data_IF_234401688363
#
_entry.id   IF_234401688363
#
_cell.length_a   1.000
_cell.length_b   1.000
_cell.length_c   1.000
_cell.angle_alpha   90.00
_cell.angle_beta   90.00
_cell.angle_gamma   90.00
#
_symmetry.space_group_name_H-M   'P 1'
#
loop_
_entity.id
_entity.type
_entity.pdbx_description
1 polymer ?
#
# COMPACT_ATOMS: atom_id res chain seq x y z
N UNK A 1 4.27 51.44 13.75
CA UNK A 1 3.49 50.54 12.94
C UNK A 1 3.81 49.15 13.08
N UNK A 2 3.40 48.15 13.83
CA UNK A 2 3.75 46.44 14.22
C UNK A 2 2.97 45.77 13.05
N UNK A 3 3.71 45.61 12.08
CA UNK A 3 3.63 44.74 11.21
C UNK A 3 3.63 43.32 11.75
N UNK A 4 2.13 42.75 12.19
CA UNK A 4 2.15 41.30 12.63
C UNK A 4 2.07 40.43 11.07
N UNK A 5 3.76 39.94 10.99
CA UNK A 5 3.18 38.87 9.94
C UNK A 5 3.23 37.66 10.49
N UNK A 6 1.87 37.61 10.27
CA UNK A 6 1.61 35.72 10.66
C UNK A 6 2.08 35.26 9.64
N UNK A 7 3.20 34.63 9.57
CA UNK A 7 3.99 33.55 8.93
C UNK A 7 2.46 32.44 9.01
N UNK A 8 1.89 32.61 8.24
CA UNK A 8 0.67 30.94 8.08
C UNK A 8 1.74 30.20 7.56
N UNK A 9 2.49 29.68 8.54
CA UNK A 9 3.22 28.53 8.14
C UNK A 9 2.20 27.33 7.44
N UNK A 10 1.49 27.49 6.26
CA UNK A 10 1.18 26.39 5.71
C UNK A 10 2.24 25.49 5.64
N UNK A 11 2.37 24.48 6.94
CA UNK A 11 2.71 23.11 6.27
C UNK A 11 2.17 22.58 5.48
N UNK A 12 2.42 21.94 4.56
CA UNK A 12 1.77 21.15 3.51
C UNK A 12 1.48 20.00 4.61
N UNK A 13 0.26 19.75 4.81
CA UNK A 13 -0.35 18.51 5.47
C UNK A 13 0.22 17.64 4.85
N UNK A 14 1.13 16.74 5.00
CA UNK A 14 1.52 15.05 4.17
C UNK A 14 0.66 14.82 4.95
N UNK A 15 -0.44 14.45 4.08
CA UNK A 15 -1.30 12.94 4.74
C UNK A 15 -0.69 11.88 4.47
N UNK A 16 0.15 11.85 5.19
CA UNK A 16 0.97 10.35 5.56
C UNK A 16 -0.03 9.16 5.57
N UNK A 17 0.40 8.36 4.72
CA UNK A 17 -0.28 6.83 4.75
C UNK A 17 -0.05 6.38 5.88
N UNK A 18 -0.66 5.92 6.66
CA UNK A 18 -0.71 5.39 8.39
C UNK A 18 -0.41 3.54 7.66
N UNK A 19 0.69 3.55 7.82
CA UNK A 19 1.61 2.63 7.44
C UNK A 19 1.58 1.43 8.78
N UNK A 20 1.11 0.30 8.95
CA UNK A 20 0.97 -0.50 9.93
C UNK A 20 1.83 -1.60 9.17
N UNK A 21 2.97 -2.19 10.06
CA UNK A 21 3.92 -3.05 10.15
C UNK A 21 3.11 -4.29 10.11
N UNK A 22 2.47 -5.40 9.21
CA UNK A 22 2.18 -6.50 9.45
C UNK A 22 3.61 -7.74 9.26
N UNK A 23 4.39 -7.83 8.32
CA UNK A 23 5.68 -8.67 8.05
C UNK A 23 6.64 -8.23 7.76
N UNK A 24 7.83 -9.26 8.15
CA UNK A 24 9.28 -8.94 7.21
C UNK A 24 9.87 -10.31 7.34
N UNK A 25 10.39 -9.60 5.79
CA UNK A 25 11.01 -10.63 5.10
C UNK A 25 12.72 -10.30 4.57
N UNK A 26 12.79 -10.33 3.06
CA UNK A 26 13.25 -9.32 2.35
C UNK A 26 12.62 -8.28 2.25
N UNK A 27 11.49 -7.89 2.51
CA UNK A 27 11.20 -6.53 2.55
C UNK A 27 10.34 -6.59 3.91
N UNK A 28 9.73 -5.37 4.33
CA UNK A 28 9.14 -4.69 5.30
C UNK A 28 7.58 -4.79 4.84
N UNK A 29 6.65 -5.47 5.01
CA UNK A 29 5.03 -5.59 4.36
C UNK A 29 4.29 -4.43 5.46
N UNK A 30 3.37 -3.67 4.96
CA UNK A 30 2.49 -2.87 5.43
C UNK A 30 1.49 -2.62 4.95
N UNK A 31 0.31 -2.89 6.00
CA UNK A 31 -1.02 -2.26 5.59
C UNK A 31 -1.14 -1.06 5.68
N UNK A 32 -2.54 0.09 5.28
CA UNK A 32 -2.83 1.39 5.59
C UNK A 32 -4.34 0.75 5.85
N UNK A 33 -4.51 0.84 7.11
CA UNK A 33 -6.14 0.35 7.71
C UNK A 33 -6.86 1.47 7.58
N UNK A 34 -6.50 2.76 7.79
CA UNK A 34 -7.34 3.69 7.57
C UNK A 34 -7.68 4.18 6.60
N UNK A 35 -7.63 3.93 5.39
CA UNK A 35 -8.06 3.63 4.02
C UNK A 35 -8.66 2.46 3.74
N UNK A 36 -8.76 1.57 4.73
CA UNK A 36 -9.61 0.34 4.01
C UNK A 36 -11.53 0.90 3.82
N UNK A 37 -12.09 0.60 2.53
CA UNK A 37 -13.05 0.21 2.18
C UNK A 37 -13.53 -0.90 2.15
N UNK A 38 -14.79 -1.25 2.90
CA UNK A 38 -15.42 -2.39 2.76
C UNK A 38 -17.10 -2.12 2.17
N UNK A 39 -16.95 -3.44 1.43
CA UNK A 39 -18.31 -3.58 0.64
C UNK A 39 -18.59 -4.47 0.57
N UNK A 40 -19.76 -5.37 1.23
CA UNK A 40 -20.18 -6.90 1.04
C UNK A 40 -19.09 -7.23 1.66
N UNK A 41 -18.81 -8.76 1.12
CA UNK A 41 -17.73 -9.57 1.14
C UNK A 41 -16.20 -9.22 0.54
N UNK A 42 -16.18 -7.99 -0.39
CA UNK A 42 -15.36 -7.01 -0.33
C UNK A 42 -14.48 -5.92 0.05
N UNK A 43 -13.27 -5.85 0.64
CA UNK A 43 -12.33 -4.93 1.12
C UNK A 43 -11.29 -4.80 0.32
N UNK A 44 -11.49 -3.23 0.10
CA UNK A 44 -10.26 -2.12 -0.58
C UNK A 44 -8.98 -2.12 0.52
N UNK A 45 -7.66 -2.71 -0.15
CA UNK A 45 -6.94 -1.66 1.10
C UNK A 45 -5.59 -1.56 0.24
N UNK A 46 -4.75 -0.56 0.67
CA UNK A 46 -3.47 -0.56 0.34
C UNK A 46 -2.53 -0.82 1.32
N UNK A 47 -1.14 -1.59 0.47
CA UNK A 47 -0.49 -2.41 1.02
C UNK A 47 0.90 -1.45 0.40
N UNK A 48 2.23 -1.76 1.32
CA UNK A 48 3.23 -0.97 0.70
C UNK A 48 4.65 -2.26 0.83
N UNK A 49 5.38 -2.88 0.10
CA UNK A 49 6.66 -3.34 0.27
C UNK A 49 7.45 -3.04 0.17
N UNK A 50 8.11 -2.49 1.19
CA UNK A 50 9.45 -1.94 1.47
C UNK A 50 10.94 -2.51 1.38
N UNK A 51 11.57 -2.37 0.41
CA UNK A 51 12.60 -3.56 0.09
C UNK A 51 13.93 -2.97 1.32
N UNK A 52 14.54 -3.96 1.48
CA UNK A 52 15.59 -3.73 2.40
C UNK A 52 17.11 -3.25 1.32
N UNK A 53 17.31 -4.40 -0.04
CA UNK A 53 17.69 -3.82 -0.90
C UNK A 53 16.90 -3.53 -2.19
N UNK A 54 17.22 -2.37 -2.75
CA UNK A 54 17.15 -2.10 -3.94
C UNK A 54 16.68 -3.38 -5.18
N UNK A 55 15.31 -3.24 -6.04
CA UNK A 55 15.14 -4.19 -6.65
C UNK A 55 14.73 -3.78 -8.36
N UNK A 56 15.73 -4.28 -8.91
CA UNK A 56 15.38 -3.99 -10.95
C UNK A 56 14.60 -4.92 -11.37
N UNK A 57 13.57 -4.43 -12.11
CA UNK A 57 12.72 -4.91 -13.64
C UNK A 57 13.24 -3.67 -14.21
N UNK A 58 13.11 -4.62 -15.34
CA UNK A 58 13.44 -3.91 -16.73
C UNK A 58 14.23 -2.44 -16.49
N UNK A 59 15.25 -2.89 -16.16
CA UNK A 59 16.52 -1.31 -16.04
C UNK A 59 15.73 -0.49 -14.82
N UNK A 60 14.58 -0.56 -14.46
CA UNK A 60 14.23 0.35 -13.14
C UNK A 60 14.36 -0.09 -12.16
N UNK A 61 15.04 0.61 -11.52
CA UNK A 61 15.53 0.22 -10.37
C UNK A 61 14.78 1.15 -8.76
N UNK A 62 14.00 0.34 -8.54
CA UNK A 62 13.24 0.66 -7.27
C UNK A 62 13.44 -0.09 -5.47
N UNK A 63 12.77 0.68 -4.85
CA UNK A 63 12.98 0.69 -3.25
C UNK A 63 12.16 0.13 -2.34
N UNK A 64 10.72 0.60 -3.34
CA UNK A 64 9.27 0.16 -2.30
C UNK A 64 8.49 0.38 -3.55
N UNK A 65 7.31 -0.79 -3.45
CA UNK A 65 5.87 -1.02 -4.48
C UNK A 65 4.73 -0.52 -3.70
N UNK A 66 3.88 0.75 -4.10
CA UNK A 66 2.55 0.63 -3.24
C UNK A 66 1.53 -0.27 -4.24
N UNK A 67 0.62 -1.02 -3.45
CA UNK A 67 -0.41 -1.60 -4.32
C UNK A 67 -1.65 -1.62 -3.93
N UNK A 68 -2.84 -1.40 -4.55
CA UNK A 68 -4.32 -1.27 -4.49
C UNK A 68 -4.82 -2.35 -4.64
N UNK A 69 -5.39 -3.21 -3.84
CA UNK A 69 -5.94 -4.76 -3.94
C UNK A 69 -7.24 -4.75 -3.23
N UNK A 70 -8.11 -5.77 -4.04
CA UNK A 70 -9.31 -5.69 -3.59
C UNK A 70 -9.22 -7.50 -3.06
N UNK A 71 -9.65 -7.63 -1.66
CA UNK A 71 -10.09 -8.82 -1.19
C UNK A 71 -11.12 -9.31 -1.01
N UNK A 72 -11.85 -10.67 -1.61
CA UNK A 72 -13.24 -11.14 -0.86
C UNK A 72 -13.15 -12.04 0.14
N UNK A 73 -13.04 -11.68 0.88
CA UNK A 73 -13.28 -12.20 2.33
C UNK A 73 -13.80 -13.64 2.31
N UNK A 74 -15.07 -13.72 1.58
CA UNK A 74 -16.07 -15.02 1.84
C UNK A 74 -15.08 -16.08 0.65
N UNK A 75 -14.94 -15.74 -0.26
CA UNK A 75 -14.30 -16.26 -1.38
C UNK A 75 -12.89 -17.09 -1.38
N UNK A 76 -11.89 -16.06 -0.59
CA UNK A 76 -10.60 -15.84 -0.48
C UNK A 76 -10.00 -15.96 -1.83
N UNK A 77 -10.28 -14.67 -2.15
CA UNK A 77 -9.58 -14.49 -3.46
C UNK A 77 -9.12 -13.23 -3.44
N UNK A 78 -8.61 -12.69 -4.13
CA UNK A 78 -7.77 -11.08 -4.27
C UNK A 78 -7.40 -10.84 -5.80
N UNK A 79 -7.51 -9.42 -6.15
CA UNK A 79 -6.99 -8.75 -7.31
C UNK A 79 -6.50 -7.66 -7.06
N UNK A 80 -5.49 -7.37 -7.79
CA UNK A 80 -4.69 -6.09 -7.67
C UNK A 80 -5.21 -5.10 -8.41
N UNK A 81 -5.88 -3.88 -8.03
CA UNK A 81 -6.23 -3.04 -8.97
C UNK A 81 -5.87 -1.54 -9.24
N UNK A 82 -4.19 -1.48 -8.72
CA UNK A 82 -3.46 -0.56 -8.94
C UNK A 82 -2.08 -0.64 -8.30
N UNK A 83 -0.90 -0.58 -8.88
CA UNK A 83 0.49 -0.17 -8.41
C UNK A 83 1.30 0.39 -8.98
N UNK A 84 2.13 0.89 -7.97
CA UNK A 84 3.01 1.59 -8.65
C UNK A 84 4.61 1.28 -8.06
N UNK A 85 5.74 1.47 -8.59
CA UNK A 85 7.14 1.85 -7.72
C UNK A 85 7.82 2.47 -7.95
N UNK A 86 8.69 2.96 -6.94
CA UNK A 86 9.23 3.76 -6.31
C UNK A 86 10.49 4.10 -6.05
N UNK A 87 11.38 5.01 -6.25
CA UNK A 87 12.80 4.72 -6.36
C UNK A 87 13.27 4.59 -5.11
N UNK A 88 12.47 5.28 -3.92
CA UNK A 88 12.81 5.40 -2.87
C UNK A 88 12.32 4.75 -1.83
N UNK A 89 12.39 4.30 -0.49
CA UNK A 89 11.82 3.73 0.51
C UNK A 89 10.45 4.15 1.13
N UNK A 90 9.30 3.34 1.20
CA UNK A 90 8.10 4.08 2.16
C UNK A 90 7.00 4.68 0.75
N UNK A 91 7.20 4.49 -0.51
CA UNK A 91 6.66 4.66 -1.22
C UNK A 91 6.78 6.66 -1.42
N UNK A 92 8.02 6.79 -1.31
CA UNK A 92 8.45 8.00 -1.56
C UNK A 92 9.36 8.33 -2.83
N UNK A 93 9.18 9.63 -3.54
CA UNK A 93 9.42 10.13 -4.46
C UNK A 93 8.35 10.15 -5.70
N UNK A 94 9.21 10.33 -6.99
CA UNK A 94 8.03 10.31 -7.98
C UNK A 94 8.05 8.87 -8.61
N UNK A 95 7.00 8.25 -8.88
CA UNK A 95 6.62 7.37 -8.99
C UNK A 95 7.74 6.37 -10.33
N UNK A 96 8.10 5.77 -10.74
CA UNK A 96 8.62 5.12 -11.70
C UNK A 96 7.91 4.88 -12.61
N UNK A 97 6.58 3.59 -12.14
CA UNK A 97 6.02 3.32 -13.14
C UNK A 97 5.19 3.16 -12.47
N UNK A 98 3.35 2.70 -13.17
CA UNK A 98 2.39 2.93 -12.48
C UNK A 98 1.24 2.01 -13.20
N UNK A 99 0.41 2.01 -12.68
CA UNK A 99 -0.31 0.97 -13.57
C UNK A 99 -1.93 0.72 -12.71
N UNK A 100 -2.56 1.08 -13.16
CA UNK A 100 -4.17 1.47 -12.36
C UNK A 100 -5.41 0.57 -13.50
N UNK A 101 -4.79 -0.62 -13.76
CA UNK A 101 -5.56 -1.54 -14.53
C UNK A 101 -6.08 -2.49 -13.86
N UNK A 102 -7.48 -2.85 -13.32
CA UNK A 102 -7.43 -4.17 -12.54
C UNK A 102 -6.84 -5.27 -13.12
N UNK A 103 -5.99 -6.49 -12.26
CA UNK A 103 -6.02 -7.96 -13.02
C UNK A 103 -6.98 -8.73 -12.44
N UNK A 104 -6.60 -10.11 -13.40
CA UNK A 104 -7.65 -11.26 -12.76
C UNK A 104 -7.42 -11.84 -11.18
N UNK A 105 -8.63 -12.06 -11.00
CA UNK A 105 -9.12 -12.64 -9.27
C UNK A 105 -7.67 -13.62 -9.20
N UNK A 106 -7.48 -13.77 -8.17
CA UNK A 106 -6.47 -14.85 -7.69
C UNK A 106 -6.87 -15.88 -6.85
N UNK A 107 -7.07 -16.83 -6.88
CA UNK A 107 -7.31 -18.04 -5.17
C UNK A 107 -5.83 -17.22 -4.18
N UNK A 108 -6.34 -17.33 -3.35
CA UNK A 108 -5.29 -17.29 -1.97
C UNK A 108 -5.45 -18.40 -1.03
N UNK A 109 -3.68 -19.00 -1.61
CA UNK A 109 -3.68 -20.53 -0.90
C UNK A 109 -3.14 -19.73 0.78
N UNK A 110 -3.88 -21.36 1.55
CA UNK A 110 -3.11 -20.87 2.75
C UNK A 110 -1.79 -21.06 3.12
N UNK A 111 -1.56 -20.42 4.25
CA UNK A 111 0.07 -20.11 4.71
C UNK A 111 1.11 -19.43 3.89
N UNK A 112 0.34 -18.76 3.28
CA UNK A 112 1.19 -17.83 1.79
C UNK A 112 1.44 -16.37 2.87
N UNK A 113 2.18 -15.11 2.32
CA UNK A 113 1.90 -13.75 2.13
C UNK A 113 0.36 -12.74 2.03
N UNK A 114 -0.34 -13.43 0.74
CA UNK A 114 -1.04 -12.81 0.54
C UNK A 114 -2.64 -13.56 1.53
N UNK A 115 -2.68 -14.83 2.25
CA UNK A 115 -2.88 -15.28 3.26
C UNK A 115 -3.08 -14.50 4.27
N UNK A 116 -1.76 -14.19 4.89
CA UNK A 116 -1.30 -13.08 5.89
C UNK A 116 -2.31 -11.64 5.49
N UNK A 117 -2.03 -11.16 4.33
CA UNK A 117 -3.04 -9.88 4.35
C UNK A 117 -4.10 -10.01 4.34
N UNK A 118 -4.99 -10.94 3.52
CA UNK A 118 -6.64 -11.83 3.64
C UNK A 118 -6.79 -11.52 5.45
N UNK A 119 -6.33 -12.23 5.70
CA UNK A 119 -6.19 -12.26 7.43
C UNK A 119 -6.19 -10.74 7.74
N UNK A 120 -5.38 -10.09 7.66
CA UNK A 120 -5.26 -8.73 8.56
C UNK A 120 -6.11 -7.44 7.53
N UNK A 121 -6.75 -8.12 7.02
CA UNK A 121 -7.91 -6.91 6.05
C UNK A 121 -9.56 -7.29 6.44
N UNK A 122 -9.61 -8.51 6.01
CA UNK A 122 -10.93 -9.41 6.83
C UNK A 122 -11.09 -9.26 7.65
N UNK A 123 -10.09 -9.31 9.13
CA UNK A 123 -10.34 -9.54 10.11
C UNK A 123 -10.40 -8.18 11.10
N UNK A 124 -10.08 -6.89 10.59
CA UNK A 124 -10.27 -5.66 10.43
C UNK A 124 -11.56 -5.24 10.98
N UNK A 125 -12.00 -5.04 11.78
CA UNK A 125 -13.52 -4.07 11.97
C UNK A 125 -13.11 -2.90 11.67
N UNK A 126 -13.83 -1.90 10.94
CA UNK A 126 -14.25 -0.17 11.21
C UNK A 126 -15.04 -0.06 11.55
#
# INVERSE_FOLDING_TARGET
MKFILLFLFLFPIKSFADWSLIHQDDADHYIDYKLMSKSGHKTRAWYLQNYAEPQTIKNLQYHSVKNRSEFDCKARKMRILAYALYPEPMGQGHALFNKGEALDWQVIKPKTLNDLYLKCVCSKKK
#
